data_IF_315643676010
#
_entry.id   IF_315643676010
#
_cell.length_a   1.000
_cell.length_b   1.000
_cell.length_c   1.000
_cell.angle_alpha   90.00
_cell.angle_beta   90.00
_cell.angle_gamma   90.00
#
_symmetry.space_group_name_H-M   'P 1'
#
loop_
_entity.id
_entity.type
_entity.pdbx_description
1 polymer ?
#
# COMPACT_ATOMS: atom_id res chain seq x y z
N UNK A 1 -38.16 76.08 17.81
CA UNK A 1 -37.68 77.50 17.69
C UNK A 1 -36.33 77.86 17.96
N UNK A 2 -35.90 79.06 17.72
CA UNK A 2 -35.47 79.04 16.19
C UNK A 2 -34.41 79.79 16.29
N UNK A 3 -33.18 79.55 15.26
CA UNK A 3 -32.05 80.53 14.58
C UNK A 3 -30.77 80.29 14.09
N UNK A 4 -30.85 79.93 13.05
CA UNK A 4 -30.03 81.30 11.83
C UNK A 4 -28.85 81.88 12.27
N UNK A 5 -27.78 81.72 11.70
CA UNK A 5 -26.99 82.21 10.72
C UNK A 5 -26.08 81.21 9.69
N UNK A 6 -26.04 81.27 8.72
CA UNK A 6 -25.70 82.15 7.82
C UNK A 6 -23.88 82.26 7.66
N UNK A 7 -23.84 81.56 6.33
CA UNK A 7 -22.72 82.05 5.74
C UNK A 7 -21.23 81.81 6.20
N UNK A 8 -20.46 81.39 5.69
CA UNK A 8 -19.40 81.96 4.99
C UNK A 8 -18.34 81.24 3.45
N UNK A 9 -18.53 81.68 2.97
CA UNK A 9 -17.70 81.21 1.24
C UNK A 9 -16.28 80.98 1.53
N UNK A 10 -15.81 80.03 1.64
CA UNK A 10 -14.26 79.78 1.98
C UNK A 10 -14.04 78.98 0.60
N UNK A 11 -13.03 79.60 -0.80
CA UNK A 11 -12.89 79.37 -1.98
C UNK A 11 -11.90 77.91 -1.81
N UNK A 12 -12.11 76.54 -2.85
CA UNK A 12 -11.46 75.91 -3.02
C UNK A 12 -11.00 76.15 -3.95
N UNK A 13 -9.57 76.49 -3.83
CA UNK A 13 -8.29 76.47 -4.79
C UNK A 13 -7.60 75.42 -5.71
N UNK A 14 -8.32 75.37 -6.71
CA UNK A 14 -8.28 73.93 -7.87
C UNK A 14 -6.75 73.71 -7.99
N UNK A 15 -5.70 73.21 -7.29
CA UNK A 15 -4.48 72.48 -8.10
C UNK A 15 -4.72 72.27 -9.00
N UNK A 16 -3.75 72.89 -10.44
CA UNK A 16 -3.64 72.51 -11.66
C UNK A 16 -2.95 70.93 -11.93
N UNK A 17 -3.77 69.74 -12.16
CA UNK A 17 -3.44 68.73 -12.50
C UNK A 17 -2.09 69.10 -13.38
N UNK A 18 -1.40 68.56 -13.40
CA UNK A 18 0.17 68.59 -14.09
C UNK A 18 -0.48 67.69 -15.30
N UNK A 19 -0.63 68.10 -16.34
CA UNK A 19 -0.88 67.36 -17.56
C UNK A 19 0.23 67.10 -17.92
N UNK A 20 0.89 65.17 -17.54
CA UNK A 20 2.26 64.86 -18.01
C UNK A 20 2.09 65.27 -19.48
N UNK A 21 2.93 66.30 -20.78
CA UNK A 21 3.38 66.22 -22.02
C UNK A 21 3.42 64.98 -22.26
N UNK A 22 2.65 64.76 -23.68
CA UNK A 22 2.92 63.52 -24.50
C UNK A 22 4.38 62.77 -24.67
N UNK A 23 5.31 63.95 -24.27
CA UNK A 23 6.64 63.72 -24.99
C UNK A 23 7.12 62.69 -23.37
N UNK A 24 6.70 62.94 -22.48
CA UNK A 24 7.00 61.99 -20.89
C UNK A 24 6.59 61.18 -21.30
N UNK A 25 5.24 61.26 -21.32
CA UNK A 25 4.61 59.44 -21.62
C UNK A 25 5.59 59.25 -22.78
N UNK A 26 5.60 58.85 -23.85
CA UNK A 26 6.53 58.32 -24.87
C UNK A 26 7.90 57.78 -24.80
N UNK A 27 8.39 58.67 -23.96
CA UNK A 27 9.86 58.82 -23.28
C UNK A 27 9.57 57.48 -21.90
N UNK A 28 8.69 57.79 -21.14
CA UNK A 28 8.50 56.38 -20.48
C UNK A 28 8.12 55.17 -21.38
N UNK A 29 7.04 55.11 -22.37
CA UNK A 29 7.22 54.19 -23.16
C UNK A 29 8.53 53.50 -23.59
N UNK A 30 9.32 53.84 -24.06
CA UNK A 30 10.52 54.14 -24.50
C UNK A 30 11.24 53.19 -23.88
N UNK A 31 11.49 53.88 -21.98
CA UNK A 31 12.28 52.95 -21.37
C UNK A 31 11.66 51.91 -21.15
N UNK A 32 10.32 51.85 -20.97
CA UNK A 32 9.76 50.18 -20.71
C UNK A 32 9.93 49.86 -21.43
N UNK A 33 9.91 49.76 -22.82
CA UNK A 33 10.23 48.85 -24.38
C UNK A 33 11.54 47.76 -23.56
N UNK A 34 12.66 49.19 -23.61
CA UNK A 34 14.47 48.71 -23.21
C UNK A 34 14.09 47.90 -22.19
N UNK A 35 13.35 48.68 -21.35
CA UNK A 35 13.76 47.51 -19.75
C UNK A 35 13.24 45.88 -20.40
N UNK A 36 11.97 45.87 -21.05
CA UNK A 36 11.58 44.62 -21.55
C UNK A 36 12.64 43.74 -22.37
N UNK A 37 12.99 44.70 -23.09
CA UNK A 37 13.75 43.67 -24.17
C UNK A 37 15.18 43.24 -23.27
N UNK A 38 15.59 44.18 -22.51
CA UNK A 38 16.73 44.03 -21.66
C UNK A 38 16.37 42.37 -20.64
N UNK A 39 15.44 42.76 -20.13
CA UNK A 39 14.44 41.41 -19.26
C UNK A 39 14.92 39.88 -20.19
N UNK A 40 14.46 40.14 -21.53
CA UNK A 40 14.14 39.03 -22.28
C UNK A 40 15.50 38.39 -22.83
N UNK A 41 16.70 39.17 -22.97
CA UNK A 41 18.15 39.16 -23.40
C UNK A 41 18.23 38.68 -22.23
N UNK A 42 17.99 38.66 -20.99
CA UNK A 42 18.52 38.31 -19.73
C UNK A 42 18.08 36.80 -19.80
N UNK A 43 17.06 36.91 -20.42
CA UNK A 43 15.98 34.72 -19.79
C UNK A 43 16.47 34.15 -21.31
N UNK A 44 16.91 34.63 -22.22
CA UNK A 44 17.53 34.04 -23.37
C UNK A 44 18.38 33.62 -22.96
N UNK A 45 19.72 34.22 -21.85
CA UNK A 45 21.61 33.77 -21.78
C UNK A 45 21.45 32.78 -20.89
N UNK A 46 19.88 32.51 -20.01
CA UNK A 46 19.85 31.46 -18.81
C UNK A 46 19.71 30.16 -18.99
N UNK A 47 19.77 29.80 -20.62
CA UNK A 47 19.62 28.44 -20.84
C UNK A 47 21.00 28.19 -21.34
N UNK A 48 22.20 28.69 -21.44
CA UNK A 48 23.65 28.02 -22.12
C UNK A 48 24.04 27.11 -21.39
N UNK A 49 23.76 26.76 -20.43
CA UNK A 49 24.81 25.89 -19.73
C UNK A 49 23.79 24.21 -20.10
N UNK A 50 23.78 24.21 -21.41
CA UNK A 50 23.81 22.91 -21.92
C UNK A 50 25.47 22.05 -20.99
N UNK A 51 25.66 21.70 -19.82
CA UNK A 51 26.14 20.68 -19.08
C UNK A 51 26.36 19.84 -20.49
N UNK A 52 27.18 19.59 -21.04
CA UNK A 52 27.25 18.52 -22.10
C UNK A 52 27.57 17.36 -21.18
N UNK A 53 25.76 16.47 -20.68
CA UNK A 53 25.34 15.20 -20.58
C UNK A 53 26.79 14.61 -21.10
N UNK A 54 28.06 13.87 -20.09
CA UNK A 54 29.03 12.99 -20.36
C UNK A 54 28.30 11.38 -20.48
N UNK A 55 28.20 11.74 -22.60
CA UNK A 55 27.37 10.44 -22.18
C UNK A 55 28.31 9.32 -22.58
N UNK A 56 29.85 9.25 -22.63
CA UNK A 56 31.01 8.51 -22.36
C UNK A 56 30.93 7.72 -20.72
N UNK A 57 30.74 8.30 -20.50
CA UNK A 57 30.75 8.07 -18.48
C UNK A 57 28.95 8.05 -17.89
N UNK A 58 28.63 6.99 -18.45
CA UNK A 58 27.14 6.26 -17.48
C UNK A 58 27.65 6.48 -15.72
N UNK A 59 27.24 7.31 -15.14
CA UNK A 59 27.07 7.09 -13.56
C UNK A 59 26.09 5.39 -13.19
N UNK A 60 25.48 5.19 -14.19
CA UNK A 60 24.68 3.79 -13.84
C UNK A 60 26.07 2.93 -14.20
N UNK A 61 26.69 1.54 -13.65
CA UNK A 61 27.43 0.91 -14.00
C UNK A 61 26.60 0.13 -15.27
N UNK A 62 27.51 -0.26 -16.18
CA UNK A 62 27.07 -1.33 -17.64
C UNK A 62 27.94 -2.64 -17.42
N UNK A 63 28.84 -2.77 -16.24
CA UNK A 63 28.63 -3.87 -15.76
C UNK A 63 27.64 -4.98 -15.64
N UNK A 64 28.18 -6.08 -16.27
CA UNK A 64 27.17 -6.92 -16.56
C UNK A 64 27.10 -7.87 -14.30
N UNK A 65 25.89 -7.30 -14.07
CA UNK A 65 25.47 -7.94 -12.87
C UNK A 65 25.81 -9.33 -12.68
N UNK A 66 26.65 -9.55 -11.62
CA UNK A 66 27.39 -10.88 -11.52
C UNK A 66 25.45 -11.89 -10.46
N UNK A 67 25.30 -12.69 -11.23
CA UNK A 67 23.93 -13.59 -11.15
C UNK A 67 24.34 -14.72 -10.02
N UNK A 68 23.51 -15.10 -9.27
CA UNK A 68 23.37 -16.54 -8.96
C UNK A 68 22.28 -17.11 -9.61
N UNK A 69 22.30 -18.48 -9.29
CA UNK A 69 20.97 -19.20 -9.58
C UNK A 69 19.78 -18.64 -9.30
N UNK A 70 19.94 -18.27 -7.62
CA UNK A 70 18.74 -17.91 -7.96
C UNK A 70 18.08 -16.46 -8.38
N UNK A 71 19.35 -15.75 -8.62
CA UNK A 71 19.00 -14.64 -9.47
C UNK A 71 18.26 -14.80 -10.81
N UNK A 72 18.86 -15.71 -11.56
CA UNK A 72 18.29 -16.62 -12.56
C UNK A 72 16.70 -16.91 -12.20
N UNK A 73 16.64 -17.92 -11.65
CA UNK A 73 15.42 -18.21 -11.05
C UNK A 73 14.52 -17.48 -10.90
N UNK A 74 14.71 -16.49 -9.92
CA UNK A 74 14.31 -15.13 -9.62
C UNK A 74 12.99 -14.83 -11.29
N UNK A 75 14.30 -14.30 -12.28
CA UNK A 75 14.40 -14.07 -13.50
C UNK A 75 12.93 -14.46 -14.11
N UNK A 76 13.05 -15.89 -14.46
CA UNK A 76 12.12 -17.28 -14.75
C UNK A 76 10.84 -16.89 -14.47
N UNK A 77 10.66 -16.60 -12.95
CA UNK A 77 9.44 -17.18 -12.23
C UNK A 77 8.99 -16.02 -11.46
N UNK A 78 9.10 -15.02 -11.55
CA UNK A 78 8.85 -13.58 -11.29
C UNK A 78 8.91 -12.30 -12.45
N UNK A 79 10.07 -12.35 -12.49
CA UNK A 79 10.62 -11.23 -13.40
C UNK A 79 9.74 -10.97 -15.17
N UNK A 80 10.25 -12.36 -15.72
CA UNK A 80 9.83 -12.60 -17.03
C UNK A 80 8.51 -12.62 -17.39
N UNK A 81 7.83 -13.28 -16.44
CA UNK A 81 6.16 -13.88 -16.55
C UNK A 81 5.41 -12.68 -16.21
N UNK A 82 5.82 -12.04 -15.35
CA UNK A 82 4.99 -10.75 -14.30
C UNK A 82 5.24 -9.81 -14.36
N UNK A 83 6.64 -9.05 -14.72
CA UNK A 83 7.63 -8.24 -14.24
C UNK A 83 7.45 -7.33 -12.96
N UNK A 84 7.98 -8.43 -12.05
CA UNK A 84 8.11 -8.14 -10.50
C UNK A 84 9.46 -8.25 -10.70
N UNK A 85 10.09 -7.30 -9.92
CA UNK A 85 11.44 -7.30 -9.54
C UNK A 85 11.17 -7.69 -7.59
N UNK A 86 11.80 -8.81 -7.59
CA UNK A 86 11.70 -9.90 -6.32
C UNK A 86 13.37 -9.70 -5.42
N UNK A 87 13.17 -8.54 -4.37
CA UNK A 87 13.94 -8.06 -3.36
C UNK A 87 14.53 -8.76 -2.50
N UNK A 88 15.33 -10.05 -2.31
CA UNK A 88 16.09 -10.42 -0.99
C UNK A 88 17.42 -10.31 -0.73
N UNK A 89 17.71 -9.43 -1.47
CA UNK A 89 19.09 -8.66 -1.03
C UNK A 89 18.39 -7.64 -0.61
N UNK A 90 18.92 -7.40 0.79
CA UNK A 90 18.34 -6.07 1.77
C UNK A 90 19.19 -4.72 0.88
N UNK A 91 18.36 -3.60 0.63
CA UNK A 91 18.79 -2.82 0.06
C UNK A 91 18.20 -1.61 0.91
N UNK A 92 19.04 -0.45 1.94
CA UNK A 92 19.05 0.19 2.58
C UNK A 92 18.02 1.54 2.09
N UNK A 93 18.53 1.89 0.74
CA UNK A 93 17.26 2.93 0.42
C UNK A 93 15.47 2.37 0.20
N UNK A 94 15.64 0.88 0.18
CA UNK A 94 14.15 0.52 -0.23
C UNK A 94 13.57 -0.19 1.33
N UNK A 95 14.37 0.05 2.57
CA UNK A 95 14.08 -0.01 3.61
C UNK A 95 13.20 0.81 4.46
N UNK A 96 12.56 0.90 5.62
CA UNK A 96 12.20 1.51 6.28
C UNK A 96 12.97 1.99 7.12
N UNK A 97 13.70 3.03 7.45
CA UNK A 97 14.76 3.62 8.30
C UNK A 97 14.13 3.66 10.14
N UNK A 98 12.79 3.86 10.30
CA UNK A 98 12.25 3.77 11.44
C UNK A 98 12.59 2.48 12.03
N UNK A 99 12.57 1.17 11.54
CA UNK A 99 13.15 -0.24 11.96
C UNK A 99 14.76 -0.11 12.35
N UNK A 100 15.04 -1.22 13.53
CA UNK A 100 16.28 -2.39 13.24
C UNK A 100 16.53 -3.11 12.09
N UNK A 101 16.46 -3.09 10.84
CA UNK A 101 16.19 -4.23 9.73
C UNK A 101 17.59 -5.50 9.84
N UNK A 102 17.63 -6.26 9.78
CA UNK A 102 18.62 -7.43 8.88
C UNK A 102 17.87 -8.11 7.30
N UNK A 103 18.90 -8.51 6.98
CA UNK A 103 19.07 -8.92 5.57
C UNK A 103 18.20 -10.66 5.83
N UNK A 104 17.56 -10.70 4.87
CA UNK A 104 17.04 -12.45 4.80
C UNK A 104 17.92 -13.01 4.56
N UNK A 105 18.29 -14.29 5.72
CA UNK A 105 18.95 -15.81 5.16
C UNK A 105 18.71 -16.02 3.27
N UNK A 106 19.71 -16.73 2.72
CA UNK A 106 19.77 -16.78 1.35
C UNK A 106 18.79 -18.15 1.03
N UNK A 107 18.95 -19.11 1.70
CA UNK A 107 18.37 -20.16 1.89
C UNK A 107 16.42 -20.03 2.65
N UNK A 108 16.21 -19.10 2.86
CA UNK A 108 14.84 -18.98 3.69
C UNK A 108 14.37 -17.87 3.01
N UNK A 109 15.03 -17.10 1.86
CA UNK A 109 14.58 -16.20 1.01
C UNK A 109 14.10 -17.48 -0.09
N UNK A 110 15.11 -18.17 -0.65
CA UNK A 110 14.90 -19.53 -1.66
C UNK A 110 13.38 -20.04 -1.13
N UNK A 111 13.31 -20.22 -0.44
CA UNK A 111 12.42 -21.25 0.31
C UNK A 111 10.82 -20.09 0.16
N UNK A 112 11.24 -19.54 0.65
CA UNK A 112 9.87 -17.99 0.66
C UNK A 112 9.00 -17.95 -0.36
N UNK A 113 10.31 -17.64 -1.41
CA UNK A 113 9.84 -17.14 -2.67
C UNK A 113 8.83 -18.52 -3.91
N UNK A 114 9.80 -19.89 -3.32
CA UNK A 114 8.99 -20.18 -3.59
C UNK A 114 7.54 -21.01 -3.52
N UNK A 115 7.70 -20.98 -1.97
CA UNK A 115 6.41 -20.90 -1.33
C UNK A 115 5.05 -19.80 -2.21
N UNK A 116 5.65 -18.57 -1.88
CA UNK A 116 5.00 -17.61 -2.25
C UNK A 116 4.10 -17.69 -3.43
N UNK A 117 5.05 -18.15 -4.28
CA UNK A 117 4.55 -18.39 -5.93
C UNK A 117 3.52 -19.66 -5.82
N UNK A 118 3.90 -20.79 -5.54
CA UNK A 118 3.04 -21.74 -5.39
C UNK A 118 1.99 -21.48 -4.61
N UNK A 119 1.89 -20.86 -3.70
CA UNK A 119 0.44 -20.96 -3.03
C UNK A 119 -0.09 -19.74 -2.92
N UNK A 120 -0.03 -18.24 -3.54
CA UNK A 120 -0.20 -17.17 -3.79
C UNK A 120 -0.37 -17.28 -5.03
N UNK A 121 0.61 -16.92 -5.87
CA UNK A 121 0.57 -16.37 -7.20
C UNK A 121 -0.11 -17.24 -8.09
N UNK A 122 0.25 -18.65 -7.95
CA UNK A 122 -0.47 -19.96 -8.97
C UNK A 122 -1.46 -20.32 -8.88
N UNK A 123 -2.01 -19.81 -7.50
CA UNK A 123 -3.32 -20.38 -7.22
C UNK A 123 -4.81 -18.72 -7.92
N UNK A 124 -4.00 -17.77 -7.84
CA UNK A 124 -5.08 -16.61 -9.00
C UNK A 124 -4.23 -17.21 -10.13
N UNK A 125 -3.14 -17.30 -10.79
CA UNK A 125 -3.14 -17.82 -11.95
C UNK A 125 -4.21 -19.24 -12.16
N UNK A 126 -4.49 -19.77 -11.25
CA UNK A 126 -5.30 -21.29 -11.61
C UNK A 126 -6.41 -20.98 -11.76
N UNK A 127 -7.12 -19.63 -11.05
CA UNK A 127 -8.41 -19.24 -11.25
C UNK A 127 -8.92 -18.19 -12.11
N UNK A 128 -8.12 -17.37 -12.04
CA UNK A 128 -8.27 -16.01 -12.78
C UNK A 128 -7.47 -15.42 -14.44
N UNK A 129 -6.53 -17.03 -14.32
CA UNK A 129 -5.50 -16.59 -15.41
C UNK A 129 -3.94 -15.93 -15.35
N UNK A 130 -3.18 -16.11 -16.17
CA UNK A 130 -2.38 -15.43 -15.95
C UNK A 130 -1.76 -14.02 -16.22
N UNK A 131 -2.59 -13.80 -17.04
CA UNK A 131 -2.86 -12.18 -17.66
C UNK A 131 -3.84 -10.97 -16.40
N UNK A 132 -4.59 -11.74 -15.60
CA UNK A 132 -5.24 -11.12 -14.99
C UNK A 132 -4.18 -10.96 -13.32
N UNK A 133 -2.89 -11.82 -13.14
CA UNK A 133 -2.17 -11.56 -12.29
C UNK A 133 -1.14 -10.77 -12.53
N UNK A 134 -0.49 -10.82 -14.38
CA UNK A 134 0.31 -9.66 -14.70
C UNK A 134 -0.37 -8.48 -14.67
N UNK A 135 -1.40 -8.26 -14.19
CA UNK A 135 -1.99 -6.35 -14.81
C UNK A 135 -2.22 -6.25 -13.44
N UNK A 136 -2.68 -7.13 -12.28
CA UNK A 136 -2.96 -6.45 -11.38
C UNK A 136 -1.68 -6.72 -9.89
N UNK A 137 -0.79 -7.73 -10.13
CA UNK A 137 0.21 -8.27 -9.07
C UNK A 137 1.01 -7.18 -8.54
N UNK A 138 1.50 -7.37 -7.34
CA UNK A 138 2.91 -5.78 -7.38
C UNK A 138 4.26 -6.30 -7.75
N UNK A 139 4.43 -4.72 -7.94
CA UNK A 139 5.65 -4.83 -9.24
C UNK A 139 6.63 -5.61 -8.21
N UNK A 140 7.04 -5.48 -7.09
CA UNK A 140 7.95 -5.30 -6.20
C UNK A 140 7.69 -6.28 -5.23
N UNK A 141 8.61 -7.15 -4.84
CA UNK A 141 8.56 -7.93 -3.40
C UNK A 141 10.01 -8.25 -2.41
N UNK A 142 9.56 -7.65 -1.23
CA UNK A 142 10.99 -7.29 -0.54
C UNK A 142 10.90 -8.21 1.09
N UNK A 143 11.98 -8.97 0.87
CA UNK A 143 12.13 -9.86 1.48
C UNK A 143 13.01 -9.17 2.74
N UNK A 144 12.19 -9.45 4.17
CA UNK A 144 13.13 -8.82 5.34
C UNK A 144 13.78 -9.64 6.09
N UNK A 145 14.91 -9.83 6.58
CA UNK A 145 15.33 -11.31 7.55
C UNK A 145 14.62 -11.07 9.22
N UNK A 146 14.61 -9.80 9.26
CA UNK A 146 14.11 -9.67 10.97
C UNK A 146 12.72 -8.99 10.81
N UNK A 147 11.74 -9.33 12.46
CA UNK A 147 10.97 -7.88 12.34
C UNK A 147 11.04 -6.70 12.67
N UNK A 148 9.94 -6.10 11.88
CA UNK A 148 9.65 -4.92 11.90
C UNK A 148 9.07 -4.85 13.59
N UNK A 149 9.32 -3.55 14.73
CA UNK A 149 8.30 -3.24 15.46
C UNK A 149 7.99 -2.04 15.59
N UNK A 150 6.78 -1.43 15.16
CA UNK A 150 5.76 0.05 15.86
C UNK A 150 6.39 -0.05 17.35
N UNK A 151 6.05 1.70 17.74
CA UNK A 151 6.29 2.11 18.61
C UNK A 151 5.65 1.37 20.06
N UNK A 152 4.08 1.00 19.70
CA UNK A 152 2.92 0.29 20.46
C UNK A 152 3.98 -1.25 20.30
N UNK A 153 4.83 -1.59 20.13
CA UNK A 153 5.42 -2.99 20.40
C UNK A 153 4.72 -4.28 19.66
N UNK A 154 4.07 -3.55 18.64
CA UNK A 154 3.29 -4.16 17.84
C UNK A 154 4.24 -4.76 16.56
N UNK A 155 4.27 -6.44 16.16
CA UNK A 155 4.89 -7.01 14.97
C UNK A 155 4.48 -6.10 13.91
N UNK A 156 5.26 -5.81 12.62
CA UNK A 156 4.57 -5.44 11.31
C UNK A 156 4.95 -6.72 10.60
N UNK A 157 3.86 -7.26 10.34
CA UNK A 157 4.12 -8.74 9.34
C UNK A 157 4.67 -8.26 7.78
N UNK A 158 3.77 -7.35 7.61
CA UNK A 158 4.32 -7.14 5.92
C UNK A 158 3.63 -5.69 5.88
N UNK A 159 3.36 -4.90 4.79
CA UNK A 159 3.16 -3.95 4.36
C UNK A 159 3.11 -3.82 3.09
N UNK A 160 1.95 -2.69 2.63
CA UNK A 160 1.81 -2.42 0.70
C UNK A 160 2.33 -1.23 0.73
N UNK A 161 3.10 -0.72 -0.12
CA UNK A 161 3.36 0.30 -0.75
C UNK A 161 2.98 1.39 -1.41
N UNK A 162 1.58 2.13 -1.77
CA UNK A 162 0.56 2.03 -2.38
C UNK A 162 0.64 1.41 -3.73
N UNK A 163 0.35 -0.03 -3.36
CA UNK A 163 -0.36 -0.90 -4.44
C UNK A 163 0.90 -1.47 -5.32
N UNK A 164 2.00 -1.45 -5.00
CA UNK A 164 3.44 -1.50 -5.80
C UNK A 164 4.24 -2.42 -5.70
N UNK A 165 4.50 -2.40 -4.19
CA UNK A 165 5.75 -3.07 -3.41
C UNK A 165 4.74 -4.00 -2.12
N UNK A 166 5.15 -4.86 -1.66
CA UNK A 166 4.60 -5.55 -0.85
C UNK A 166 6.34 -6.22 -0.44
N UNK A 167 6.54 -5.76 1.09
CA UNK A 167 7.80 -6.19 2.01
C UNK A 167 7.06 -7.02 3.30
N UNK A 168 7.89 -8.02 3.19
CA UNK A 168 7.73 -9.57 4.20
C UNK A 168 8.51 -8.98 5.43
N UNK A 169 8.30 -9.47 6.40
CA UNK A 169 9.00 -9.16 7.76
C UNK A 169 9.51 -10.72 8.76
N UNK A 170 10.30 -10.33 9.14
CA UNK A 170 10.65 -12.17 9.96
C UNK A 170 10.89 -13.07 9.15
N UNK A 171 11.58 -13.40 7.60
CA UNK A 171 12.11 -14.36 6.93
C UNK A 171 13.23 -15.22 7.80
N UNK A 172 13.88 -14.79 8.26
CA UNK A 172 14.75 -15.48 9.00
C UNK A 172 14.09 -16.57 10.24
N UNK A 173 12.96 -16.38 10.46
CA UNK A 173 12.13 -17.41 11.62
C UNK A 173 11.55 -18.46 10.77
N UNK A 174 11.40 -18.46 9.50
CA UNK A 174 10.96 -19.30 8.38
C UNK A 174 11.73 -20.99 9.05
N UNK A 175 11.12 -22.06 9.52
CA UNK A 175 12.12 -23.15 10.03
C UNK A 175 11.71 -24.02 8.11
N UNK A 176 12.79 -24.03 7.66
CA UNK A 176 12.47 -24.67 6.11
C UNK A 176 12.56 -25.98 6.07
N UNK A 177 12.71 -26.82 7.10
CA UNK A 177 12.92 -28.03 7.54
C UNK A 177 11.71 -28.81 8.22
N UNK A 178 11.25 -27.75 9.08
CA UNK A 178 10.03 -28.27 9.50
C UNK A 178 9.00 -26.93 9.41
N UNK A 179 7.91 -27.18 7.99
CA UNK A 179 6.93 -26.45 7.97
C UNK A 179 6.13 -26.47 8.38
N UNK A 180 5.35 -25.14 9.56
CA UNK A 180 4.00 -24.74 10.06
C UNK A 180 3.36 -23.93 9.19
N UNK A 181 2.44 -24.73 8.49
CA UNK A 181 1.67 -23.85 7.63
C UNK A 181 0.33 -22.41 8.35
N UNK A 182 0.42 -22.91 9.96
CA UNK A 182 -0.36 -22.14 10.43
C UNK A 182 0.16 -20.25 11.09
N UNK A 183 1.72 -21.27 10.87
CA UNK A 183 2.74 -19.70 11.02
C UNK A 183 3.31 -18.82 9.36
N UNK A 184 2.96 -20.27 8.66
CA UNK A 184 3.10 -19.39 7.18
C UNK A 184 2.20 -18.47 6.82
N UNK A 185 0.55 -18.88 7.16
CA UNK A 185 -1.07 -18.26 7.36
C UNK A 185 -0.47 -16.69 7.77
N UNK A 186 -0.37 -16.84 9.75
CA UNK A 186 -0.32 -15.30 10.52
C UNK A 186 1.21 -14.64 9.27
N UNK A 187 1.70 -14.65 9.17
CA UNK A 187 3.25 -14.46 8.83
C UNK A 187 2.88 -13.68 7.13
N UNK A 188 2.71 -14.30 6.40
CA UNK A 188 2.22 -14.12 4.85
C UNK A 188 1.31 -13.89 4.34
N UNK A 189 0.64 -15.47 4.20
CA UNK A 189 -0.34 -15.77 3.51
C UNK A 189 -1.56 -14.72 3.77
N UNK A 190 -1.92 -14.46 4.89
CA UNK A 190 -3.05 -13.55 5.13
C UNK A 190 -2.76 -12.14 4.85
N UNK A 191 -0.96 -11.58 5.13
CA UNK A 191 -0.79 -10.59 4.69
C UNK A 191 -0.53 -9.97 3.07
N UNK A 192 -0.47 -11.35 2.39
CA UNK A 192 -0.38 -10.95 1.21
C UNK A 192 -1.70 -10.88 0.10
N UNK A 193 -2.33 -11.57 0.91
CA UNK A 193 -3.88 -11.35 0.31
C UNK A 193 -4.58 -10.26 0.72
N UNK A 194 -4.41 -9.75 1.82
CA UNK A 194 -5.11 -8.43 2.44
C UNK A 194 -4.37 -7.55 1.54
N UNK A 195 -3.05 -7.36 1.44
CA UNK A 195 -2.67 -6.38 0.29
C UNK A 195 -2.78 -6.18 -1.33
N UNK A 196 -3.11 -7.49 -1.56
CA UNK A 196 -3.21 -7.62 -2.64
C UNK A 196 -4.90 -7.00 -3.45
N UNK A 197 -5.85 -7.68 -2.23
CA UNK A 197 -7.07 -7.30 -1.77
C UNK A 197 -7.26 -5.58 -1.85
N UNK A 198 -6.25 -5.20 -0.71
CA UNK A 198 -5.96 -3.39 -0.82
C UNK A 198 -5.93 -2.70 -2.92
N UNK A 199 -4.95 -3.53 -3.24
CA UNK A 199 -4.93 -3.16 -4.82
C UNK A 199 -5.84 -3.30 -5.80
N UNK A 200 -6.48 -4.36 -5.32
CA UNK A 200 -8.15 -4.82 -5.96
C UNK A 200 -8.94 -3.67 -5.38
N UNK A 201 -9.49 -3.21 -4.37
CA UNK A 201 -10.42 -2.03 -4.54
C UNK A 201 -10.21 -0.60 -4.89
N UNK A 202 -8.66 -0.03 -4.62
CA UNK A 202 -8.28 0.87 -4.80
C UNK A 202 -8.34 1.05 -6.62
N UNK A 203 -8.36 -0.08 -7.36
CA UNK A 203 -8.66 0.08 -8.96
C UNK A 203 -9.83 0.14 -8.89
N UNK A 204 -10.99 -0.71 -8.47
CA UNK A 204 -12.36 -0.57 -8.33
C UNK A 204 -12.63 -0.60 -7.32
N UNK A 205 -13.60 0.56 -6.30
CA UNK A 205 -14.07 0.60 -4.99
C UNK A 205 -14.91 -0.78 -4.69
N UNK A 206 -15.42 -0.95 -4.00
CA UNK A 206 -16.55 -1.73 -3.17
C UNK A 206 -17.72 -1.17 -2.87
N UNK A 207 -18.28 -1.67 -2.42
CA UNK A 207 -19.97 -1.23 -2.43
C UNK A 207 -19.88 -0.49 -1.16
N UNK A 208 -20.07 1.31 -1.11
CA UNK A 208 -19.59 2.00 0.19
C UNK A 208 -20.80 1.74 1.38
N UNK A 209 -22.20 0.87 1.00
CA UNK A 209 -22.75 0.22 2.03
C UNK A 209 -22.22 -0.64 2.82
N UNK A 210 -21.52 -1.19 2.93
CA UNK A 210 -20.14 -2.13 3.73
C UNK A 210 -19.43 -1.09 5.05
N UNK A 211 -19.33 0.17 4.95
CA UNK A 211 -18.30 0.95 5.50
C UNK A 211 -19.48 1.43 6.86
N UNK A 212 -21.35 1.12 5.90
CA UNK A 212 -22.15 2.03 7.48
C UNK A 212 -22.25 0.29 8.07
N UNK A 213 -22.05 -0.60 7.73
CA UNK A 213 -22.62 -2.07 8.43
C UNK A 213 -22.08 -1.82 9.73
N UNK A 214 -20.50 -1.56 10.27
CA UNK A 214 -19.94 -1.03 11.53
C UNK A 214 -19.14 0.77 11.67
N UNK A 215 -20.02 0.76 11.08
CA UNK A 215 -19.76 2.50 11.67
C UNK A 215 -20.01 3.07 13.16
N UNK A 216 -19.45 3.74 13.42
CA UNK A 216 -19.05 3.88 15.37
C UNK A 216 -18.58 2.95 16.07
N UNK A 217 -17.93 1.61 15.38
CA UNK A 217 -17.15 0.59 16.32
C UNK A 217 -15.84 0.63 15.82
N UNK A 218 -15.36 1.57 14.80
CA UNK A 218 -14.52 1.52 14.20
C UNK A 218 -13.22 1.94 15.14
N UNK A 219 -12.07 2.05 15.38
CA UNK A 219 -11.43 2.29 16.52
C UNK A 219 -9.92 3.14 15.75
N UNK A 220 -9.68 2.63 14.53
CA UNK A 220 -8.48 3.59 13.94
C UNK A 220 -7.26 2.73 14.87
N UNK A 221 -6.10 4.11 15.44
CA UNK A 221 -5.04 2.95 16.02
C UNK A 221 -4.76 2.12 16.82
N UNK A 222 -5.86 2.68 17.66
CA UNK A 222 -6.26 1.65 19.02
C UNK A 222 -6.65 0.55 18.72
N UNK A 223 -6.60 -0.34 17.80
CA UNK A 223 -7.25 -1.73 17.75
C UNK A 223 -6.67 -3.06 17.98
N UNK A 224 -5.37 -2.49 18.28
CA UNK A 224 -4.80 -3.60 19.05
C UNK A 224 -4.70 -3.52 20.39
N UNK A 225 -5.19 -2.69 21.40
CA UNK A 225 -6.25 -2.73 22.72
C UNK A 225 -7.28 -2.98 22.94
N UNK A 226 -8.22 -2.75 23.80
CA UNK A 226 -9.17 -2.01 24.75
C UNK A 226 -9.23 -1.84 25.91
N UNK A 227 -9.84 -1.18 26.30
CA UNK A 227 -9.67 -0.41 27.77
C UNK A 227 -10.74 -1.32 28.74
N UNK A 228 -10.42 -1.77 30.31
CA UNK A 228 -11.19 -2.63 30.74
C UNK A 228 -10.85 -1.30 32.43
N UNK A 229 -11.65 -2.32 33.16
CA UNK A 229 -11.72 -1.72 34.96
C UNK A 229 -10.15 -1.82 35.59
N UNK A 230 -9.57 -2.87 34.98
CA UNK A 230 -7.91 -2.71 35.21
C UNK A 230 -6.72 -2.24 34.48
N UNK A 231 -7.56 -1.60 33.27
CA UNK A 231 -6.42 -0.62 32.43
C UNK A 231 -6.22 -1.77 30.64
N UNK A 232 -5.76 -0.92 30.48
CA UNK A 232 -5.82 -1.44 28.91
C UNK A 232 -5.07 -2.96 28.99
N UNK A 233 -6.29 -4.05 27.71
CA UNK A 233 -5.60 -5.42 27.66
C UNK A 233 -5.17 -5.36 25.82
N UNK A 234 -4.53 -6.00 25.40
CA UNK A 234 -4.72 -6.87 24.36
C UNK A 234 -5.75 -7.10 23.90
N UNK A 235 -6.14 -6.51 22.24
CA UNK A 235 -6.93 -7.22 21.41
C UNK A 235 -6.69 -8.07 20.57
N UNK A 236 -7.44 -9.35 21.16
CA UNK A 236 -7.12 -10.35 20.18
C UNK A 236 -8.08 -10.56 19.12
N UNK A 237 -7.77 -11.49 18.22
CA UNK A 237 -9.42 -11.67 17.00
C UNK A 237 -10.77 -12.77 17.71
N UNK A 238 -10.32 -12.90 18.62
CA UNK A 238 -11.88 -13.87 19.70
C UNK A 238 -12.85 -12.52 20.02
N UNK A 239 -11.48 -11.91 20.51
CA UNK A 239 -12.17 -10.06 21.61
C UNK A 239 -13.03 -10.01 20.47
N UNK A 240 -12.65 -9.35 18.77
CA UNK A 240 -13.38 -8.53 18.04
C UNK A 240 -14.43 -9.27 17.26
N UNK A 241 -14.45 -11.07 17.36
CA UNK A 241 -15.66 -11.14 16.86
C UNK A 241 -17.01 -10.93 17.12
N UNK A 242 -17.59 -10.77 18.79
CA UNK A 242 -18.40 -10.71 19.37
C UNK A 242 -19.25 -9.22 18.61
N UNK A 243 -18.19 -8.06 18.00
CA UNK A 243 -18.30 -6.71 17.90
C UNK A 243 -18.63 -7.13 15.86
N UNK A 244 -18.20 -8.33 15.58
CA UNK A 244 -18.86 -8.14 14.06
C UNK A 244 -17.46 -7.84 12.75
N UNK A 245 -16.11 -8.66 13.34
CA UNK A 245 -15.11 -8.32 12.78
C UNK A 245 -14.49 -9.74 12.79
N UNK A 246 -13.88 -9.93 11.84
CA UNK A 246 -13.23 -11.07 11.14
C UNK A 246 -11.36 -11.47 12.56
N UNK A 247 -10.80 -10.34 12.32
CA UNK A 247 -9.63 -9.92 13.32
C UNK A 247 -10.29 -8.63 13.83
N UNK A 248 -9.39 -8.67 15.00
CA UNK A 248 -8.88 -7.11 15.94
C UNK A 248 -8.30 -6.14 14.81
N UNK A 249 -7.41 -6.76 14.10
CA UNK A 249 -7.06 -5.14 12.67
C UNK A 249 -8.15 -4.67 12.22
N UNK A 250 -8.99 -6.11 11.44
CA UNK A 250 -10.10 -5.76 10.89
C UNK A 250 -11.15 -4.32 11.41
N UNK A 251 -10.79 -3.74 13.16
CA UNK A 251 -11.43 -2.63 13.78
C UNK A 251 -10.50 -1.46 13.75
N UNK A 252 -9.45 -1.76 12.85
CA UNK A 252 -9.26 -0.46 12.67
C UNK A 252 -9.55 0.68 11.57
N UNK A 253 -10.33 0.17 10.14
CA UNK A 253 -11.12 1.19 9.54
C UNK A 253 -11.87 0.24 8.58
N UNK A 254 -12.63 0.53 7.76
CA UNK A 254 -13.54 0.17 6.83
C UNK A 254 -12.86 -0.69 5.94
N UNK A 255 -12.02 0.14 5.34
CA UNK A 255 -10.25 -0.82 4.20
C UNK A 255 -10.18 -1.84 4.81
N UNK A 256 -9.64 -1.85 5.78
CA UNK A 256 -8.76 -2.80 6.64
C UNK A 256 -10.58 -4.26 6.62
N UNK A 257 -11.05 -3.79 7.27
CA UNK A 257 -12.00 -4.45 7.62
C UNK A 257 -12.71 -5.37 6.05
N UNK A 258 -12.55 -4.41 5.65
CA UNK A 258 -13.17 -5.33 4.23
C UNK A 258 -11.96 -6.17 3.40
N UNK A 259 -10.92 -6.34 3.39
CA UNK A 259 -9.76 -6.70 3.04
C UNK A 259 -9.49 -7.95 3.91
N UNK A 260 -9.34 -7.92 4.99
CA UNK A 260 -8.91 -8.79 5.94
C UNK A 260 -10.42 -9.79 5.82
N UNK A 261 -11.74 -9.73 5.41
CA UNK A 261 -11.89 -10.83 5.25
C UNK A 261 -12.14 -11.59 3.91
N UNK A 262 -11.33 -10.94 3.43
CA UNK A 262 -10.59 -11.87 1.72
C UNK A 262 -9.97 -12.90 2.53
N UNK A 263 -8.62 -12.00 3.22
CA UNK A 263 -7.73 -12.27 3.61
C UNK A 263 -8.10 -13.86 4.56
N UNK A 264 -8.63 -13.86 5.69
CA UNK A 264 -8.84 -14.56 6.51
C UNK A 264 -9.93 -15.66 5.74
N UNK A 265 -11.01 -15.20 4.91
CA UNK A 265 -11.79 -16.44 4.21
C UNK A 265 -11.10 -17.53 3.38
N UNK A 266 -10.20 -16.61 2.62
CA UNK A 266 -9.40 -17.51 2.06
C UNK A 266 -8.39 -17.98 2.03
N UNK A 267 -7.83 -17.91 3.61
CA UNK A 267 -6.19 -18.70 4.03
C UNK A 267 -6.53 -19.91 5.00
N UNK A 268 -8.19 -19.81 5.75
CA UNK A 268 -8.49 -20.36 6.44
C UNK A 268 -9.62 -21.70 5.73
N UNK A 269 -9.95 -22.66 6.97
CA UNK A 269 -10.33 -23.59 6.30
C UNK A 269 -12.29 -23.82 7.26
N UNK A 270 -12.79 -24.15 6.42
CA UNK A 270 -14.00 -24.00 6.88
C UNK A 270 -14.56 -24.03 8.03
N UNK A 271 -14.05 -24.96 8.86
CA UNK A 271 -14.33 -25.22 9.85
C UNK A 271 -13.89 -24.15 11.11
N UNK A 272 -12.60 -23.24 10.29
CA UNK A 272 -12.14 -22.18 11.46
C UNK A 272 -13.04 -21.45 11.39
N UNK A 273 -13.53 -20.58 10.03
CA UNK A 273 -14.85 -19.84 9.43
C UNK A 273 -15.74 -20.28 10.31
N UNK A 274 -16.53 -21.25 10.48
CA UNK A 274 -17.83 -21.61 11.50
C UNK A 274 -17.32 -21.68 12.86
N UNK A 275 -16.59 -21.77 13.36
CA UNK A 275 -16.15 -21.67 14.86
C UNK A 275 -16.30 -20.22 14.81
N UNK A 276 -15.47 -19.55 14.34
CA UNK A 276 -15.27 -17.99 14.47
C UNK A 276 -16.45 -17.76 14.45
N UNK A 277 -17.18 -17.82 13.40
CA UNK A 277 -18.76 -17.52 13.74
C UNK A 277 -19.87 -17.93 14.85
N UNK A 278 -19.52 -19.03 15.10
CA UNK A 278 -20.02 -19.89 16.77
C UNK A 278 -19.73 -18.48 17.81
N UNK A 279 -18.46 -18.60 17.66
CA UNK A 279 -18.01 -17.92 18.80
C UNK A 279 -18.37 -16.30 19.03
N UNK A 280 -18.55 -15.82 17.78
CA UNK A 280 -19.16 -14.01 17.26
C UNK A 280 -20.16 -13.94 18.37
N UNK A 281 -21.04 -15.18 18.56
CA UNK A 281 -22.49 -15.05 18.89
C UNK A 281 -23.73 -15.01 18.21
N UNK A 282 -24.77 -14.86 18.03
CA UNK A 282 -25.77 -14.20 16.98
C UNK A 282 -25.59 -13.18 16.52
N UNK A 283 -25.14 -11.94 16.97
CA UNK A 283 -25.13 -10.70 16.68
C UNK A 283 -23.88 -10.34 15.64
N UNK A 284 -22.92 -10.93 16.56
CA UNK A 284 -21.38 -10.84 15.96
C UNK A 284 -21.30 -11.37 14.44
N UNK A 285 -22.07 -12.99 14.41
CA UNK A 285 -21.95 -13.38 13.59
C UNK A 285 -22.90 -13.06 12.13
N UNK A 286 -23.72 -12.63 12.28
CA UNK A 286 -25.22 -11.99 11.50
C UNK A 286 -24.71 -10.68 10.48
N UNK A 287 -23.65 -9.55 11.43
CA UNK A 287 -22.83 -9.04 11.30
C UNK A 287 -21.37 -9.06 10.43
N UNK A 288 -20.70 -10.25 10.84
CA UNK A 288 -19.54 -10.72 10.12
C UNK A 288 -20.31 -11.37 8.61
N UNK A 289 -21.43 -12.07 8.44
CA UNK A 289 -22.07 -12.60 7.26
C UNK A 289 -22.52 -11.33 6.14
N UNK A 290 -23.56 -10.42 6.83
CA UNK A 290 -23.38 -9.52 6.48
C UNK A 290 -22.17 -8.48 5.24
N UNK A 291 -21.08 -8.30 5.78
CA UNK A 291 -20.03 -7.83 5.62
C UNK A 291 -19.42 -8.85 4.43
N UNK A 292 -19.44 -10.21 4.89
CA UNK A 292 -18.85 -11.25 4.05
C UNK A 292 -19.42 -11.35 2.65
N UNK A 293 -21.22 -10.83 2.78
CA UNK A 293 -22.22 -10.82 1.90
C UNK A 293 -21.30 -10.19 0.26
N UNK A 294 -21.05 -8.93 0.86
CA UNK A 294 -20.86 -7.54 0.09
C UNK A 294 -19.58 -8.43 -0.34
N UNK A 295 -18.29 -8.71 0.86
CA UNK A 295 -17.21 -9.06 0.24
C UNK A 295 -17.16 -9.73 -1.25
N UNK A 296 -17.72 -11.03 -1.12
CA UNK A 296 -18.18 -12.06 -2.35
C UNK A 296 -18.63 -11.44 -3.18
N UNK A 297 -19.65 -11.18 -2.99
CA UNK A 297 -20.31 -10.75 -4.87
C UNK A 297 -19.39 -9.49 -5.18
N UNK A 298 -18.31 -8.52 -4.57
CA UNK A 298 -17.44 -7.72 -4.90
C UNK A 298 -16.32 -8.71 -5.79
N UNK A 299 -15.79 -9.68 -5.14
CA UNK A 299 -14.71 -10.44 -5.80
C UNK A 299 -15.80 -11.20 -7.05
N UNK A 300 -16.84 -12.03 -6.97
CA UNK A 300 -16.85 -12.78 -8.41
C UNK A 300 -18.00 -11.73 -8.96
N UNK A 301 -18.23 -10.80 -8.83
CA UNK A 301 -19.08 -9.99 -10.05
C UNK A 301 -18.10 -8.55 -10.76
N UNK A 302 -17.21 -8.25 -9.64
CA UNK A 302 -16.16 -7.17 -10.15
C UNK A 302 -14.75 -7.61 -10.92
N UNK A 303 -14.32 -8.76 -10.11
CA UNK A 303 -12.92 -9.58 -10.74
C UNK A 303 -13.31 -10.83 -11.01
N UNK A 304 -14.92 -11.38 -11.15
CA UNK A 304 -14.72 -13.00 -11.61
C UNK A 304 -13.90 -14.14 -10.94
N UNK A 305 -13.33 -13.77 -9.73
CA UNK A 305 -13.15 -14.32 -8.37
C UNK A 305 -13.78 -14.95 -7.70
N UNK A 306 -14.35 -16.57 -7.61
CA UNK A 306 -15.51 -16.85 -6.69
C UNK A 306 -14.49 -17.41 -5.41
N UNK A 307 -14.73 -16.68 -4.37
CA UNK A 307 -13.97 -16.82 -2.94
C UNK A 307 -13.72 -18.33 -2.63
N UNK A 308 -15.09 -19.14 -2.30
CA UNK A 308 -14.73 -20.42 -2.39
C UNK A 308 -13.99 -21.53 -3.24
N UNK A 309 -13.71 -21.25 -4.42
CA UNK A 309 -12.91 -21.70 -5.30
C UNK A 309 -11.64 -21.26 -5.05
N UNK A 310 -11.08 -20.10 -5.15
CA UNK A 310 -10.15 -19.61 -4.48
C UNK A 310 -8.75 -20.17 -3.08
N UNK A 311 -10.37 -19.98 -2.19
CA UNK A 311 -9.81 -20.92 -0.58
C UNK A 311 -9.62 -22.42 -1.35
N UNK A 312 -10.26 -23.03 -1.46
CA UNK A 312 -10.05 -24.40 -1.96
C UNK A 312 -8.56 -24.77 -2.89
N UNK A 313 -8.47 -23.55 -3.90
CA UNK A 313 -7.09 -23.83 -4.09
C UNK A 313 -5.81 -23.47 -3.19
N UNK A 314 -5.98 -22.62 -2.80
CA UNK A 314 -5.28 -21.91 -1.92
C UNK A 314 -4.81 -22.77 -0.63
N UNK A 315 -5.84 -23.36 -0.28
CA UNK A 315 -5.71 -24.69 0.81
C UNK A 315 -5.24 -25.90 0.81
N UNK A 316 -5.45 -26.23 -0.59
CA UNK A 316 -4.80 -27.40 -1.29
C UNK A 316 -3.17 -27.20 -1.28
N UNK A 317 -3.05 -25.98 -2.35
CA UNK A 317 -2.08 -25.27 -2.55
C UNK A 317 -0.69 -25.47 -1.06
N UNK A 318 -1.63 -25.28 -0.41
CA UNK A 318 -0.85 -24.68 1.34
C UNK A 318 -0.11 -26.16 1.79
N UNK A 319 -1.22 -27.39 1.91
CA UNK A 319 -0.43 -28.81 2.08
C UNK A 319 0.58 -29.46 1.23
N UNK A 320 0.70 -29.01 -0.02
CA UNK A 320 1.03 -29.51 -1.25
C UNK A 320 2.65 -28.80 -0.91
N UNK A 321 3.19 -27.74 0.37
CA UNK A 321 4.03 -27.17 0.38
C UNK A 321 5.30 -28.01 0.82
N UNK A 322 4.68 -29.10 1.93
CA UNK A 322 5.42 -30.22 2.17
C UNK A 322 6.44 -31.49 1.16
N UNK A 323 5.73 -30.91 -0.22
CA UNK A 323 6.00 -32.20 -1.20
C UNK A 323 6.86 -31.32 -2.06
N UNK A 324 7.30 -30.24 -2.26
CA UNK A 324 7.60 -29.16 -2.73
C UNK A 324 9.07 -29.20 -2.27
N UNK A 325 10.35 -29.21 -3.16
CA UNK A 325 12.06 -28.41 -2.99
C UNK A 325 11.74 -27.20 -2.65
N UNK A 326 11.98 -26.96 -1.66
CA UNK A 326 12.19 -25.65 -0.96
C UNK A 326 13.76 -25.27 -1.20
N UNK A 327 14.44 -26.24 -0.81
CA UNK A 327 16.07 -25.62 -0.90
C UNK A 327 16.98 -25.82 -2.55
N UNK A 328 16.40 -26.32 -3.12
CA UNK A 328 17.41 -26.32 -4.55
C UNK A 328 17.45 -25.61 -5.40
N UNK A 329 17.83 -24.79 -6.35
CA UNK A 329 17.45 -24.17 -7.33
C UNK A 329 17.43 -24.95 -8.52
N UNK A 330 16.64 -25.20 -9.55
CA UNK A 330 16.60 -25.81 -10.90
C UNK A 330 16.41 -25.06 -11.67
#
# INVERSE_FOLDING_TARGET
NPNSAECDRGGYTTQPEKKLTKKKVEVMKKQLIYFLLALTAVCLGACNNDDEIDTAHSIFSTEPVERNAFDDWLLDNYTYPYNIDFMYRMKDIESDHKYNLVPADYDKAVALSKIIKHVWMDAYVELAGIDFLRVYVPKTFHLIGSPAYESSGNMVLGTAEGGKKITLYNVNDLNVKKINIEKLNNYYFETMHHEFAHILHQKRNFDPSFNRISEGKYVGADWYYYMTAEGAMPRTNDIAWPDGFVTAYAMNQANEDFVENIAMYVTHTQTYWDNMLRAAGETGAATINKKFTIVYNYMRDTWGIDLNELRKIVLRRQQEITEIDLSTIQ
#
